data_IF_580850461099
#
_entry.id   IF_580850461099
#
_cell.length_a   1.000
_cell.length_b   1.000
_cell.length_c   1.000
_cell.angle_alpha   90.00
_cell.angle_beta   90.00
_cell.angle_gamma   90.00
#
_symmetry.space_group_name_H-M   'P 1'
#
loop_
_entity.id
_entity.type
_entity.pdbx_description
1 polymer ?
#
# COMPACT_ATOMS: atom_id res chain seq x y z
N UNK A 1 12.48 -7.68 -5.07
CA UNK A 1 12.92 -6.68 -4.17
C UNK A 1 12.53 -7.11 -2.81
N UNK A 2 13.22 -6.55 -1.62
CA UNK A 2 12.90 -6.73 -0.62
C UNK A 2 11.71 -5.90 -0.13
N UNK A 3 11.21 -6.05 1.04
CA UNK A 3 10.50 -5.38 1.85
C UNK A 3 10.08 -4.07 1.89
N UNK A 4 11.75 -3.36 2.32
CA UNK A 4 11.97 -2.05 2.41
C UNK A 4 11.45 -1.42 1.12
N UNK A 5 12.25 -1.86 -0.02
CA UNK A 5 12.18 -1.15 -1.04
C UNK A 5 10.85 -1.35 -1.61
N UNK A 6 9.73 -2.51 -1.58
CA UNK A 6 8.40 -2.10 -2.01
C UNK A 6 8.13 -0.94 -1.09
N UNK A 7 7.92 -0.75 0.08
CA UNK A 7 7.75 0.78 0.99
C UNK A 7 7.93 1.57 0.68
N UNK A 8 9.18 1.56 -0.33
CA UNK A 8 9.56 3.04 -1.03
C UNK A 8 8.92 3.12 -2.31
N UNK A 9 9.04 2.18 -2.28
CA UNK A 9 7.66 2.42 -4.27
C UNK A 9 6.59 3.06 -3.78
N UNK A 10 6.22 1.82 -2.76
CA UNK A 10 4.37 2.73 -2.59
C UNK A 10 4.16 4.07 -1.90
N UNK A 11 5.01 4.49 -0.79
CA UNK A 11 5.14 5.77 -0.43
C UNK A 11 5.42 7.01 -1.50
N UNK A 12 6.48 6.98 -2.48
CA UNK A 12 6.56 7.29 -4.02
C UNK A 12 5.02 7.15 -4.91
N UNK A 13 4.58 6.06 -4.85
CA UNK A 13 3.02 6.57 -5.47
C UNK A 13 1.83 7.30 -4.91
N UNK A 14 2.00 6.98 -3.73
CA UNK A 14 0.85 7.64 -2.67
C UNK A 14 1.41 8.72 -2.13
N UNK A 15 2.50 9.53 -2.47
CA UNK A 15 2.89 11.24 -2.61
C UNK A 15 2.44 12.10 -3.76
N UNK A 16 2.35 11.22 -5.33
CA UNK A 16 1.55 11.75 -6.22
C UNK A 16 0.02 11.70 -6.06
N UNK A 17 -0.83 11.11 -5.31
CA UNK A 17 -1.89 10.89 -4.97
C UNK A 17 -2.49 11.03 -3.79
N UNK A 18 -3.63 12.09 -3.43
CA UNK A 18 -3.61 12.21 -2.07
C UNK A 18 -4.56 11.29 -1.43
N UNK A 19 -4.69 9.90 -2.25
CA UNK A 19 -5.55 8.51 -1.84
C UNK A 19 -5.33 7.67 -2.91
N UNK A 20 -5.17 6.59 -2.51
CA UNK A 20 -5.07 5.25 -3.74
C UNK A 20 -5.47 3.87 -3.16
N UNK A 21 -6.34 3.36 -4.22
CA UNK A 21 -6.82 2.44 -3.30
C UNK A 21 -6.01 1.02 -3.62
N UNK A 22 -5.36 0.13 -2.81
CA UNK A 22 -4.63 -0.73 -2.68
C UNK A 22 -4.27 -1.73 -4.32
N UNK A 23 -5.22 -1.81 -4.24
CA UNK A 23 -5.25 -2.66 -5.79
C UNK A 23 -4.84 -1.84 -7.11
N UNK A 24 -4.32 -0.88 -6.87
CA UNK A 24 -3.51 0.26 -7.91
C UNK A 24 -1.94 -0.19 -7.43
N UNK A 25 -1.98 -0.61 -6.46
CA UNK A 25 -0.38 -0.92 -5.98
C UNK A 25 0.21 -2.40 -7.01
N UNK A 26 -0.34 -3.21 -7.65
CA UNK A 26 0.40 -4.26 -8.33
C UNK A 26 -0.83 -4.51 -9.55
N UNK A 27 -0.50 -5.45 -10.33
CA UNK A 27 -0.94 -6.14 -10.96
C UNK A 27 -0.61 -7.70 -11.43
N UNK A 28 -2.06 -7.93 -10.55
CA UNK A 28 -2.14 -9.64 -10.29
C UNK A 28 -1.69 -10.45 -11.92
N UNK A 29 -1.89 -9.78 -12.69
CA UNK A 29 -2.10 -11.23 -14.14
C UNK A 29 -0.83 -11.14 -14.65
N UNK A 30 -0.07 -9.97 -14.08
CA UNK A 30 1.59 -9.84 -14.69
C UNK A 30 2.32 -10.58 -13.06
N UNK A 31 2.34 -9.79 -12.43
CA UNK A 31 3.28 -10.40 -11.26
C UNK A 31 2.94 -11.25 -10.27
N UNK A 32 1.81 -11.98 -10.45
CA UNK A 32 1.29 -13.10 -9.52
C UNK A 32 0.87 -12.77 -8.43
N UNK A 33 0.22 -13.56 -7.72
CA UNK A 33 0.01 -13.80 -6.82
C UNK A 33 1.02 -13.16 -5.32
N UNK A 34 2.24 -13.45 -5.57
CA UNK A 34 3.39 -13.24 -4.39
C UNK A 34 3.10 -11.79 -4.62
N UNK A 35 3.23 -11.05 -5.56
CA UNK A 35 3.39 -9.63 -5.62
C UNK A 35 2.50 -8.86 -5.05
N UNK A 36 0.93 -9.44 -5.18
CA UNK A 36 0.00 -8.93 -4.13
C UNK A 36 0.22 -8.85 -2.59
N UNK A 37 0.60 -10.19 -2.01
CA UNK A 37 0.84 -10.45 -0.91
C UNK A 37 2.10 -9.66 -0.30
N UNK A 38 3.28 -9.54 -0.78
CA UNK A 38 4.19 -9.01 -0.45
C UNK A 38 4.02 -6.96 -0.35
N UNK A 39 3.00 -6.16 -1.09
CA UNK A 39 2.57 -5.28 -1.21
C UNK A 39 1.54 -4.81 -0.01
N UNK A 40 0.51 -5.85 0.32
CA UNK A 40 -0.38 -6.22 1.37
C UNK A 40 0.31 -6.23 2.81
N UNK A 41 1.99 -7.08 2.94
CA UNK A 41 2.81 -6.77 3.80
C UNK A 41 3.25 -5.57 3.94
N UNK A 42 3.89 -4.95 3.24
CA UNK A 42 4.48 -3.51 2.75
C UNK A 42 3.80 -2.42 3.85
N UNK A 43 2.08 -2.27 2.79
CA UNK A 43 1.48 -1.53 3.86
C UNK A 43 1.42 -1.92 5.23
N UNK A 44 0.67 -2.56 5.87
CA UNK A 44 0.64 -3.10 6.65
C UNK A 44 1.82 -2.36 7.72
N UNK A 45 3.29 -2.74 7.11
CA UNK A 45 4.67 -2.13 7.81
C UNK A 45 4.59 -1.26 7.71
N UNK A 46 3.98 -0.16 6.42
CA UNK A 46 4.21 1.88 6.52
C UNK A 46 2.70 1.61 7.80
N UNK A 47 2.28 1.18 7.73
CA UNK A 47 0.84 1.39 9.03
C UNK A 47 1.77 1.37 10.20
N UNK A 48 2.05 0.22 10.27
CA UNK A 48 2.22 -0.22 11.74
C UNK A 48 3.90 0.42 12.29
N UNK A 49 4.71 1.66 11.38
CA UNK A 49 5.52 2.59 11.34
C UNK A 49 5.11 4.21 11.33
N UNK A 50 3.30 4.22 11.29
CA UNK A 50 2.96 5.51 10.97
C UNK A 50 2.88 6.28 10.13
N UNK A 51 3.42 5.69 8.93
CA UNK A 51 3.43 6.28 7.60
C UNK A 51 2.62 6.74 6.55
N UNK A 52 1.44 5.57 6.88
CA UNK A 52 0.42 5.69 6.08
C UNK A 52 -0.88 4.79 6.65
N UNK A 53 -1.91 5.87 6.59
CA UNK A 53 -3.51 5.44 6.64
C UNK A 53 -4.16 4.68 6.13
N UNK A 54 -4.85 3.20 6.37
CA UNK A 54 -5.48 2.56 5.89
C UNK A 54 -6.88 2.69 6.42
N UNK A 55 -7.75 2.68 5.08
CA UNK A 55 -9.33 2.96 5.35
C UNK A 55 -9.90 1.54 4.56
N UNK A 56 -10.61 1.19 5.16
CA UNK A 56 -11.57 -0.31 5.06
C UNK A 56 -13.03 -0.20 5.32
N UNK A 57 -14.05 0.07 4.75
CA UNK A 57 -15.78 0.25 5.25
C UNK A 57 -15.94 -0.90 5.97
N UNK A 58 -15.64 -2.60 5.46
CA UNK A 58 -15.87 -3.08 6.05
C UNK A 58 -15.54 -4.26 5.34
N UNK A 59 -15.98 -6.20 6.28
CA UNK A 59 -14.55 -7.16 5.45
C UNK A 59 -14.83 -7.09 3.89
N UNK A 60 -13.89 -7.10 3.09
CA UNK A 60 -13.68 -7.74 2.12
C UNK A 60 -13.89 -6.46 0.82
N UNK A 61 -14.07 -5.11 1.49
CA UNK A 61 -14.66 -3.80 0.71
C UNK A 61 -13.17 -3.48 0.44
N UNK A 62 -13.05 -2.43 -1.25
CA UNK A 62 -11.65 -2.13 -1.21
C UNK A 62 -11.30 -1.26 -0.52
N UNK A 63 -9.47 -1.60 0.07
CA UNK A 63 -8.76 -0.87 0.72
C UNK A 63 -8.33 0.56 0.05
N UNK A 64 -8.35 1.76 0.97
CA UNK A 64 -7.67 2.81 0.94
C UNK A 64 -6.39 3.20 1.59
N UNK A 65 -5.54 3.67 1.01
CA UNK A 65 -4.24 4.17 1.38
C UNK A 65 -3.53 5.76 0.94
N UNK A 66 -3.11 6.38 2.26
CA UNK A 66 -3.06 7.94 2.59
C UNK A 66 -1.97 7.95 2.89
N UNK A 67 -0.80 8.94 2.78
CA UNK A 67 0.61 9.19 3.73
C UNK A 67 0.05 10.01 4.80
N UNK A 68 0.76 9.50 5.65
CA UNK A 68 0.43 10.24 6.77
C UNK A 68 0.78 11.88 6.59
N UNK A 69 0.40 12.56 6.39
CA UNK A 69 1.34 14.11 6.66
C UNK A 69 2.36 14.40 7.90
N UNK A 70 3.39 14.08 8.02
CA UNK A 70 3.97 14.99 9.01
C UNK A 70 4.00 16.15 9.03
N UNK A 71 3.24 16.88 10.04
CA UNK A 71 2.94 18.40 10.12
C UNK A 71 4.38 19.07 10.40
#
# INVERSE_FOLDING_TARGET
LSVREHMSQILRKLKAHKMLEFSALFDVANDGLSKLVVCFLAILELAREGLVHITQQKAYTPIYLQINQAD
#
